data_IF_931578771295
#
_entry.id   IF_931578771295
#
_cell.length_a   1.000
_cell.length_b   1.000
_cell.length_c   1.000
_cell.angle_alpha   90.00
_cell.angle_beta   90.00
_cell.angle_gamma   90.00
#
_symmetry.space_group_name_H-M   'P 1'
#
loop_
_entity.id
_entity.type
_entity.pdbx_description
1 polymer ?
#
# COMPACT_ATOMS: atom_id res chain seq x y z
N UNK A 1 -5.82 -3.78 -13.74
CA UNK A 1 -4.58 -3.49 -13.33
C UNK A 1 -3.35 -5.02 -13.63
N UNK A 2 -2.03 -4.20 -13.67
CA UNK A 2 -1.01 -5.76 -13.52
C UNK A 2 -1.27 -6.62 -12.48
N UNK A 3 -0.78 -8.21 -12.88
CA UNK A 3 -0.98 -8.89 -12.07
C UNK A 3 -0.05 -8.64 -10.49
N UNK A 4 -0.37 -9.10 -9.32
CA UNK A 4 0.38 -8.65 -7.79
C UNK A 4 1.35 -9.54 -8.10
N UNK A 5 2.85 -8.77 -8.20
CA UNK A 5 4.13 -10.08 -8.35
C UNK A 5 4.51 -10.41 -6.40
N UNK A 6 4.15 -9.56 -5.87
CA UNK A 6 4.40 -9.64 -4.40
C UNK A 6 3.43 -9.14 -3.50
N UNK A 7 3.64 -9.55 -2.55
CA UNK A 7 2.41 -9.11 -1.15
C UNK A 7 3.46 -8.78 0.28
N UNK A 8 3.45 -7.55 0.80
CA UNK A 8 3.83 -7.68 2.28
C UNK A 8 2.39 -7.60 3.13
N UNK A 9 2.40 -8.28 4.15
CA UNK A 9 1.01 -8.30 4.84
C UNK A 9 1.50 -8.25 6.29
N UNK A 10 0.82 -7.70 7.61
CA UNK A 10 0.71 -7.79 8.75
C UNK A 10 0.74 -8.89 8.82
N UNK A 11 1.62 -9.84 10.16
CA UNK A 11 1.08 -11.00 10.68
C UNK A 11 -0.29 -10.94 11.24
N UNK A 12 -0.88 -9.89 11.28
CA UNK A 12 -1.95 -10.16 12.22
C UNK A 12 -3.34 -11.00 11.77
N UNK A 13 -4.35 -12.05 12.46
CA UNK A 13 -5.32 -12.75 11.97
C UNK A 13 -5.91 -12.17 10.79
N UNK A 14 -6.50 -10.96 10.85
CA UNK A 14 -7.71 -10.31 10.18
C UNK A 14 -6.67 -10.09 8.57
N UNK A 15 -5.75 -9.47 8.57
CA UNK A 15 -4.62 -9.14 7.61
C UNK A 15 -4.59 -10.57 6.67
N UNK A 16 -4.05 -11.39 7.54
CA UNK A 16 -4.00 -13.23 6.56
C UNK A 16 -5.61 -13.44 6.03
N UNK A 17 -6.39 -12.94 6.56
CA UNK A 17 -7.88 -13.54 6.48
C UNK A 17 -8.10 -12.39 5.22
N UNK A 18 -8.20 -10.91 5.14
CA UNK A 18 -7.85 -10.55 4.09
C UNK A 18 -7.11 -10.66 2.86
N UNK A 19 -5.83 -11.20 2.57
CA UNK A 19 -5.04 -11.20 1.98
C UNK A 19 -5.80 -12.97 1.49
N UNK A 20 -6.17 -13.75 1.70
CA UNK A 20 -6.93 -15.60 1.61
C UNK A 20 -8.11 -14.87 0.54
N UNK A 21 -8.49 -13.93 0.87
CA UNK A 21 -9.83 -14.01 0.34
C UNK A 21 -9.48 -12.89 -1.09
N UNK A 22 -8.63 -12.46 -1.35
CA UNK A 22 -8.33 -11.64 -2.37
C UNK A 22 -7.80 -13.01 -3.75
N UNK A 23 -7.98 -14.60 -3.19
CA UNK A 23 -6.97 -15.33 -4.02
C UNK A 23 -5.90 -15.06 -4.58
N UNK A 24 -5.43 -14.06 -4.42
CA UNK A 24 -3.62 -13.11 -5.23
C UNK A 24 -2.59 -14.44 -5.04
N UNK A 25 -2.51 -15.12 -5.86
CA UNK A 25 -1.03 -16.37 -5.82
C UNK A 25 0.18 -15.55 -5.95
N UNK A 26 0.57 -14.77 -5.17
CA UNK A 26 1.76 -14.46 -5.24
C UNK A 26 2.70 -14.66 -4.05
N UNK A 27 4.17 -14.74 -3.98
CA UNK A 27 4.73 -14.24 -2.71
C UNK A 27 4.48 -13.50 -1.74
N UNK A 28 4.47 -13.98 -0.34
CA UNK A 28 4.07 -13.63 0.55
C UNK A 28 5.17 -13.26 2.04
N UNK A 29 5.12 -11.85 1.74
CA UNK A 29 6.14 -11.35 3.27
C UNK A 29 5.39 -10.91 4.40
N UNK A 30 5.34 -12.07 5.28
CA UNK A 30 4.69 -11.53 6.54
C UNK A 30 5.55 -10.71 7.27
N UNK A 31 5.12 -9.07 7.99
CA UNK A 31 6.15 -8.13 9.08
C UNK A 31 5.43 -8.07 10.20
N UNK A 32 5.57 -7.93 10.93
CA UNK A 32 5.42 -7.58 12.41
C UNK A 32 4.99 -5.66 12.35
N UNK A 33 6.60 -5.69 11.40
CA UNK A 33 6.53 -3.88 11.76
C UNK A 33 5.62 -3.50 11.05
N UNK A 34 4.61 -4.10 10.21
CA UNK A 34 3.36 -3.67 9.57
C UNK A 34 2.20 -3.40 11.06
N UNK A 35 2.48 -4.08 12.12
CA UNK A 35 0.99 -3.53 12.89
C UNK A 35 1.65 -2.72 13.68
N UNK A 36 0.70 -1.24 13.75
CA UNK A 36 0.82 -0.23 14.45
C UNK A 36 1.73 0.43 14.49
N UNK A 37 2.14 0.78 13.10
CA UNK A 37 3.49 0.97 12.30
C UNK A 37 3.58 2.81 12.31
N UNK A 38 4.65 3.41 11.66
CA UNK A 38 4.37 5.02 11.13
C UNK A 38 4.54 4.70 9.48
N UNK A 39 3.98 5.66 8.52
CA UNK A 39 4.31 5.52 7.05
C UNK A 39 5.90 5.13 6.83
N UNK A 40 6.74 5.88 7.83
CA UNK A 40 7.93 6.15 7.54
C UNK A 40 8.56 4.14 7.68
N UNK A 41 8.33 3.59 8.78
CA UNK A 41 7.96 2.00 9.00
C UNK A 41 7.82 1.82 7.89
N UNK A 42 6.47 1.93 7.20
CA UNK A 42 6.02 0.69 6.23
C UNK A 42 6.76 1.47 5.10
N UNK A 43 7.65 2.75 4.58
CA UNK A 43 8.43 2.32 4.00
C UNK A 43 9.38 1.84 3.60
N UNK A 44 9.99 1.87 5.22
CA UNK A 44 11.49 1.01 5.15
C UNK A 44 11.16 -0.49 4.62
N UNK A 45 9.80 -1.00 5.21
CA UNK A 45 9.78 -2.49 4.69
C UNK A 45 9.37 -2.35 3.10
N UNK A 46 9.01 -1.38 2.47
CA UNK A 46 8.75 -1.70 1.18
C UNK A 46 10.06 -1.20 0.41
N UNK A 47 11.13 -0.90 1.49
CA UNK A 47 12.33 -0.27 0.64
C UNK A 47 13.50 -1.47 0.58
N UNK A 48 12.47 -3.03 1.67
CA UNK A 48 13.10 -4.31 1.09
C UNK A 48 12.87 -5.04 0.06
N UNK A 49 11.88 -4.69 -0.81
CA UNK A 49 10.87 -5.64 -1.62
C UNK A 49 12.30 -5.61 -2.98
N UNK A 50 11.90 -6.83 -3.30
CA UNK A 50 13.14 -7.45 -4.64
C UNK A 50 12.55 -6.20 -5.56
N UNK A 51 13.55 -6.03 -6.19
CA UNK A 51 13.25 -5.33 -8.00
C UNK A 51 13.02 -5.68 -8.81
N UNK A 52 12.56 -7.54 -9.07
CA UNK A 52 11.94 -7.81 -9.73
C UNK A 52 10.58 -7.84 -9.09
N UNK A 53 9.89 -7.20 -8.38
CA UNK A 53 8.86 -7.11 -8.28
C UNK A 53 8.07 -5.44 -8.93
N UNK A 54 6.88 -5.99 -9.74
CA UNK A 54 6.85 -4.52 -10.51
C UNK A 54 5.24 -4.46 -9.86
N UNK A 55 4.43 -5.13 -9.35
CA UNK A 55 3.60 -4.71 -8.50
C UNK A 55 3.46 -5.18 -6.64
N UNK A 56 3.24 -4.06 -6.32
CA UNK A 56 3.34 -4.70 -4.74
C UNK A 56 2.32 -5.00 -4.01
N UNK A 57 1.50 -5.67 -3.06
CA UNK A 57 0.30 -5.50 -2.89
C UNK A 57 0.77 -5.87 -1.53
N UNK A 58 0.42 -4.21 -0.52
CA UNK A 58 0.78 -3.68 0.79
C UNK A 58 -0.38 -3.99 1.54
N UNK A 59 -0.68 -4.93 2.94
CA UNK A 59 -1.97 -5.33 3.87
C UNK A 59 -1.41 -4.87 4.92
N UNK A 60 -1.79 -3.99 5.48
CA UNK A 60 -1.91 -3.34 6.49
C UNK A 60 -2.77 -2.55 7.43
N UNK A 61 -2.90 -1.79 8.56
CA UNK A 61 -4.02 -1.25 9.08
C UNK A 61 -3.82 0.54 9.04
N UNK A 62 -5.46 0.78 9.69
CA UNK A 62 -5.60 2.40 9.47
C UNK A 62 -5.55 2.36 10.91
N UNK A 63 -4.43 3.29 11.30
CA UNK A 63 -4.59 4.88 10.17
C UNK A 63 -3.39 4.61 9.50
N UNK A 64 -2.76 4.26 9.75
CA UNK A 64 -1.47 3.84 8.70
C UNK A 64 -1.46 4.11 7.54
N UNK A 65 -2.54 3.01 6.71
CA UNK A 65 -2.66 3.23 5.27
C UNK A 65 -2.85 3.83 4.65
N UNK A 66 -4.01 5.10 4.93
CA UNK A 66 -4.23 6.50 4.57
C UNK A 66 -3.27 6.91 4.81
N UNK A 67 -2.38 7.20 6.01
CA UNK A 67 -1.92 8.16 6.04
C UNK A 67 -0.09 7.90 5.21
N UNK A 68 0.06 6.23 4.81
CA UNK A 68 1.03 6.20 3.80
C UNK A 68 0.64 6.55 2.71
N UNK A 69 -0.75 6.07 2.08
CA UNK A 69 -1.17 6.25 0.80
C UNK A 69 -0.99 8.21 0.29
N UNK A 70 -1.71 8.95 1.40
CA UNK A 70 -1.43 10.44 1.37
C UNK A 70 -0.16 10.98 1.68
N UNK A 71 1.13 10.57 2.31
CA UNK A 71 2.42 10.54 2.21
C UNK A 71 3.36 10.09 1.07
N UNK A 72 2.68 9.18 0.19
CA UNK A 72 3.78 8.96 -0.80
C UNK A 72 2.98 10.02 -1.74
N UNK A 73 2.00 10.49 -1.97
CA UNK A 73 1.72 11.40 -3.15
C UNK A 73 2.20 12.68 -3.60
N UNK A 74 3.12 12.62 -4.72
CA UNK A 74 3.37 13.71 -4.81
C UNK A 74 2.87 15.15 -5.42
N UNK A 75 3.53 15.88 -5.13
CA UNK A 75 2.42 17.38 -5.62
C UNK A 75 2.07 17.25 -7.09
N UNK A 76 0.74 17.47 -8.00
CA UNK A 76 0.90 17.79 -8.87
C UNK A 76 1.03 16.16 -9.96
N UNK A 77 1.04 15.13 -9.35
CA UNK A 77 0.55 13.91 -9.80
C UNK A 77 -0.81 13.01 -9.11
N UNK A 78 -1.06 13.86 -8.28
CA UNK A 78 -1.84 12.70 -7.24
C UNK A 78 -3.02 12.87 -7.87
N UNK A 79 -4.05 12.74 -7.70
CA UNK A 79 -5.80 12.39 -8.57
C UNK A 79 -6.33 12.60 -6.80
N UNK A 80 -6.84 14.14 -7.36
CA UNK A 80 -7.30 15.31 -5.98
C UNK A 80 -8.59 14.72 -5.48
N UNK A 81 -9.20 13.99 -6.06
CA UNK A 81 -10.58 13.51 -5.69
C UNK A 81 -10.02 12.58 -5.13
N UNK A 82 -9.30 10.94 -5.82
CA UNK A 82 -8.92 10.06 -4.72
C UNK A 82 -8.29 10.66 -3.51
N UNK A 83 -7.52 11.35 -3.54
CA UNK A 83 -6.56 12.51 -2.00
C UNK A 83 -8.00 12.28 -0.98
N UNK A 84 -9.00 13.28 -1.63
CA UNK A 84 -10.03 13.82 -0.84
C UNK A 84 -11.02 12.42 -0.13
N UNK A 85 -10.93 11.48 -0.57
CA UNK A 85 -11.99 10.41 -0.68
C UNK A 85 -11.73 10.16 0.71
N UNK A 86 -9.87 9.83 0.56
CA UNK A 86 -8.87 8.75 1.70
C UNK A 86 -9.11 9.35 2.64
N UNK A 87 -8.80 11.14 2.76
CA UNK A 87 -8.94 11.98 3.85
C UNK A 87 -10.31 11.74 4.86
N UNK A 88 -11.36 11.67 3.64
CA UNK A 88 -12.70 11.74 4.22
C UNK A 88 -13.11 10.19 5.25
N UNK A 89 -12.17 9.39 4.13
CA UNK A 89 -12.15 7.88 5.07
C UNK A 89 -11.81 6.62 4.07
N UNK A 90 -10.84 6.13 5.45
CA UNK A 90 -10.15 4.65 5.03
C UNK A 90 -11.40 3.60 5.35
N UNK A 91 -12.01 2.75 4.74
CA UNK A 91 -13.07 2.32 5.18
C UNK A 91 -11.86 0.54 5.19
N UNK A 92 -12.23 -0.40 5.92
CA UNK A 92 -12.01 -1.94 5.60
C UNK A 92 -11.72 -2.32 4.51
N UNK A 93 -10.93 -3.02 3.78
CA UNK A 93 -10.48 -3.43 2.58
C UNK A 93 -10.74 -2.33 1.19
N UNK A 94 -10.47 -1.18 1.91
CA UNK A 94 -10.48 -0.58 0.96
C UNK A 94 -8.75 -0.11 0.27
N UNK A 95 -8.83 0.42 -0.86
CA UNK A 95 -7.63 0.17 -1.69
C UNK A 95 -7.39 1.31 -2.60
N UNK A 96 -6.06 1.80 -1.98
CA UNK A 96 -5.32 2.82 -2.61
C UNK A 96 -4.46 2.15 -4.01
N UNK A 97 -4.19 2.74 -5.07
CA UNK A 97 -3.11 2.69 -6.12
C UNK A 97 -2.57 3.41 -6.15
N UNK A 98 -1.35 3.24 -5.80
CA UNK A 98 -0.15 4.22 -6.61
C UNK A 98 0.80 3.83 -7.72
N UNK A 99 1.02 4.61 -8.58
CA UNK A 99 2.22 4.68 -9.34
C UNK A 99 3.19 5.46 -8.89
N UNK A 100 4.34 4.39 -8.91
CA UNK A 100 5.78 4.26 -8.31
C UNK A 100 6.60 4.77 -9.36
N UNK A 101 7.35 5.50 -9.90
CA UNK A 101 8.27 5.67 -10.91
C UNK A 101 9.65 5.00 -10.36
N UNK A 102 10.18 5.08 -9.37
CA UNK A 102 11.31 4.72 -8.83
C UNK A 102 11.51 3.05 -8.53
N UNK A 103 12.95 2.76 -7.87
CA UNK A 103 13.14 1.41 -7.41
C UNK A 103 12.31 1.53 -5.95
N UNK A 104 12.02 0.39 -5.45
CA UNK A 104 11.45 -0.04 -4.32
C UNK A 104 11.83 0.77 -2.94
N UNK A 105 13.55 0.84 -3.57
CA UNK A 105 14.91 1.01 -2.58
C UNK A 105 14.94 2.64 -2.28
N UNK A 106 14.58 2.85 -3.41
CA UNK A 106 14.35 5.00 -3.31
C UNK A 106 13.18 5.59 -3.05
N UNK A 107 12.37 4.33 -2.30
CA UNK A 107 10.71 5.02 -2.14
C UNK A 107 10.87 6.17 -1.24
N UNK A 108 10.11 7.49 -0.98
CA UNK A 108 9.83 8.60 0.05
C UNK A 108 8.64 8.81 0.18
N UNK A 109 8.71 9.82 0.97
CA UNK A 109 7.30 10.56 0.66
C UNK A 109 7.27 11.14 -0.10
N UNK A 110 6.19 11.55 -0.84
CA UNK A 110 6.17 11.77 -1.88
C UNK A 110 6.68 11.61 -3.05
N UNK A 111 7.41 10.39 -2.97
CA UNK A 111 8.07 9.54 -4.17
C UNK A 111 7.12 8.83 -5.14
N UNK A 112 5.69 8.80 -5.22
CA UNK A 112 4.55 7.91 -5.85
C UNK A 112 3.69 9.09 -6.30
N UNK A 113 2.69 9.05 -7.26
CA UNK A 113 1.22 8.90 -7.81
C UNK A 113 0.16 8.59 -7.24
N UNK A 114 -0.94 9.07 -6.31
CA UNK A 114 -2.12 8.62 -6.03
C UNK A 114 -2.84 8.34 -7.51
N UNK A 115 -3.14 7.62 -8.13
CA UNK A 115 -4.23 7.42 -9.41
C UNK A 115 -5.04 6.71 -9.27
N UNK A 116 -5.75 6.09 -7.95
CA UNK A 116 -7.03 5.62 -7.95
C UNK A 116 -7.35 5.05 -6.55
N UNK A 117 -8.42 5.39 -5.74
CA UNK A 117 -8.89 4.64 -4.98
C UNK A 117 -10.26 4.46 -4.95
N UNK A 118 -10.62 3.06 -4.41
CA UNK A 118 -11.34 1.49 -4.56
C UNK A 118 -11.66 1.35 -3.34
N UNK A 119 -13.09 1.29 -3.07
CA UNK A 119 -13.75 0.83 -1.95
C UNK A 119 -14.72 -0.48 -2.43
N UNK A 120 -14.19 -1.77 -2.31
CA UNK A 120 -14.95 -2.85 -2.59
C UNK A 120 -16.24 -2.56 -2.20
N UNK A 121 -17.23 -3.54 -2.86
CA UNK A 121 -18.90 -3.40 -1.98
C UNK A 121 -19.04 -5.53 -1.92
#
# INVERSE_FOLDING_TARGET
>A
MPPVDGVLCSTATRTRETLRNTRIAAPVRYSERLYASTPGTLIDEINTVDDGIGTLLVIGHEPTMSALALGLGRAGGTDAAAAERISAKFPTSAIAVLAVPCAWKELELGGASLIDFVVPR
#
